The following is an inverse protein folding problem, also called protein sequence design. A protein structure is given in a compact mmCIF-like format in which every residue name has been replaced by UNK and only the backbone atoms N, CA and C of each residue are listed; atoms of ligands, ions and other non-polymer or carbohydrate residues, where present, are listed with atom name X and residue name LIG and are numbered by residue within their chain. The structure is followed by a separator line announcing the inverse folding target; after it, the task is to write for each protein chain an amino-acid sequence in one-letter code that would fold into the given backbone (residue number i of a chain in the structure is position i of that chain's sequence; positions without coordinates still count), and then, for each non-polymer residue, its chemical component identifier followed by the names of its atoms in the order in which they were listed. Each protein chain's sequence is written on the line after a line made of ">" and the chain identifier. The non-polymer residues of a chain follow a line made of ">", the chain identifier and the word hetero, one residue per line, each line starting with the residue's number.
data_IF_274465566374
#
_entry.id   IF_274465566374
#
_cell.length_a   1.000
_cell.length_b   1.000
_cell.length_c   1.000
_cell.angle_alpha   90.00
_cell.angle_beta   90.00
_cell.angle_gamma   90.00
#
_symmetry.space_group_name_H-M   'P 1'
#
loop_
_entity.id
_entity.type
_entity.pdbx_description
1 polymer ?
#
# COMPACT_ATOMS: atom_id res chain seq x y z
N UNK A 1 -38.61 -46.38 18.28
CA UNK A 1 -37.28 -45.67 18.24
C UNK A 1 -36.67 -45.72 16.99
N UNK A 2 -36.83 -44.41 16.04
CA UNK A 2 -36.58 -43.21 16.02
C UNK A 2 -35.07 -42.82 16.10
N UNK A 3 -34.06 -42.88 15.01
CA UNK A 3 -33.44 -41.51 14.76
C UNK A 3 -32.96 -41.87 13.47
N UNK A 4 -33.99 -40.60 12.58
CA UNK A 4 -33.63 -39.59 11.70
C UNK A 4 -32.39 -39.16 11.71
N UNK A 5 -31.19 -39.28 11.54
CA UNK A 5 -30.10 -38.13 11.72
C UNK A 5 -30.82 -37.62 10.21
N UNK A 6 -31.38 -36.56 10.09
CA UNK A 6 -31.16 -35.69 8.96
C UNK A 6 -30.11 -34.74 8.81
N UNK A 7 -29.14 -35.19 8.35
CA UNK A 7 -28.15 -34.17 7.86
C UNK A 7 -28.78 -32.72 6.91
N UNK A 8 -28.71 -32.14 7.56
CA UNK A 8 -29.07 -30.29 7.33
C UNK A 8 -28.19 -29.96 5.92
N UNK A 9 -29.30 -30.12 4.81
CA UNK A 9 -28.63 -29.65 3.52
C UNK A 9 -28.47 -27.66 4.00
N UNK A 10 -27.36 -27.51 3.88
CA UNK A 10 -27.01 -26.06 3.70
C UNK A 10 -27.03 -25.55 2.89
N UNK A 11 -28.00 -24.76 2.70
CA UNK A 11 -28.52 -23.67 1.89
C UNK A 11 -27.57 -22.89 1.49
N UNK A 12 -26.86 -23.62 -0.10
CA UNK A 12 -26.30 -22.47 -0.38
C UNK A 12 -26.70 -21.20 -0.55
N UNK A 13 -26.81 -20.26 -0.14
CA UNK A 13 -27.29 -19.15 -0.08
C UNK A 13 -26.62 -18.18 -1.13
N UNK A 14 -27.27 -18.16 -2.47
CA UNK A 14 -26.83 -17.32 -3.08
C UNK A 14 -26.02 -16.29 -3.32
N UNK A 15 -24.31 -15.77 -4.07
CA UNK A 15 -24.24 -14.84 -3.77
C UNK A 15 -24.46 -13.27 -3.87
N UNK A 16 -24.85 -12.45 -2.93
CA UNK A 16 -25.17 -11.22 -3.40
C UNK A 16 -24.85 -10.26 -2.18
N UNK A 17 -23.75 -10.82 -1.27
CA UNK A 17 -23.26 -9.78 -0.01
C UNK A 17 -21.97 -9.28 -0.23
N UNK A 18 -21.68 -9.56 -1.70
CA UNK A 18 -20.29 -8.66 -1.29
C UNK A 18 -19.83 -7.56 -1.09
N UNK A 19 -20.91 -7.24 -1.02
CA UNK A 19 -21.01 -5.34 -0.75
C UNK A 19 -21.11 -4.98 0.30
N UNK A 20 -22.15 -5.68 1.24
CA UNK A 20 -22.09 -5.02 2.54
C UNK A 20 -20.81 -4.55 3.26
N UNK A 21 -21.09 -3.66 4.38
CA UNK A 21 -20.14 -3.15 5.72
C UNK A 21 -19.48 -4.35 6.00
N UNK A 22 -20.06 -5.43 6.70
CA UNK A 22 -19.97 -6.25 7.45
C UNK A 22 -19.10 -7.60 6.38
N UNK A 23 -19.33 -7.78 5.26
CA UNK A 23 -18.81 -8.21 4.05
C UNK A 23 -17.39 -7.47 4.17
N UNK A 24 -17.38 -6.38 3.67
CA UNK A 24 -16.09 -5.60 3.91
C UNK A 24 -15.04 -5.63 4.75
N UNK A 25 -15.79 -5.51 6.31
CA UNK A 25 -14.88 -5.51 7.32
C UNK A 25 -14.47 -7.34 7.49
N UNK A 26 -15.15 -8.35 7.28
CA UNK A 26 -14.61 -9.63 7.57
C UNK A 26 -13.34 -9.68 6.63
N UNK A 27 -13.37 -9.23 5.49
CA UNK A 27 -12.11 -8.52 4.39
C UNK A 27 -11.17 -8.27 5.25
N UNK A 28 -11.28 -7.12 5.11
CA UNK A 28 -10.29 -6.15 5.90
C UNK A 28 -9.49 -6.81 7.45
N UNK A 29 -10.38 -7.28 8.09
CA UNK A 29 -9.99 -7.67 9.63
C UNK A 29 -9.64 -8.75 9.50
N UNK A 30 -10.32 -9.89 9.07
CA UNK A 30 -10.08 -11.46 8.89
C UNK A 30 -9.27 -12.27 7.67
N UNK A 31 -10.44 -12.10 6.81
CA UNK A 31 -9.79 -12.79 5.19
C UNK A 31 -8.22 -12.06 4.75
N UNK A 32 -7.86 -11.00 4.87
CA UNK A 32 -6.66 -10.76 4.74
C UNK A 32 -6.38 -9.05 5.55
N UNK A 33 -6.25 -9.76 7.10
CA UNK A 33 -6.24 -8.87 7.93
C UNK A 33 -4.64 -7.52 7.66
N UNK A 34 -5.09 -6.11 7.28
CA UNK A 34 -4.51 -5.15 7.14
C UNK A 34 -3.94 -4.90 8.42
N UNK A 35 -2.50 -3.68 8.61
CA UNK A 35 -1.64 -3.65 9.48
C UNK A 35 -0.94 -1.66 9.29
N UNK A 36 -1.08 -1.24 8.33
CA UNK A 36 -1.32 -0.21 7.91
C UNK A 36 -2.64 0.73 8.08
N UNK A 37 -2.59 1.74 7.95
CA UNK A 37 -3.93 2.71 7.92
C UNK A 37 -4.46 3.06 5.92
N UNK A 38 -5.41 2.78 5.85
CA UNK A 38 -6.00 3.26 4.69
C UNK A 38 -7.10 4.47 4.58
N UNK A 39 -7.42 5.11 5.89
CA UNK A 39 -8.88 5.92 5.97
C UNK A 39 -8.54 7.20 5.04
N UNK A 40 -7.30 7.73 5.46
CA UNK A 40 -6.99 8.85 4.77
C UNK A 40 -6.71 8.79 3.13
N UNK A 41 -6.88 7.96 2.58
CA UNK A 41 -6.82 7.58 0.99
C UNK A 41 -8.04 7.42 0.20
N UNK A 42 -8.20 7.93 -0.89
CA UNK A 42 -9.47 7.85 -1.60
C UNK A 42 -9.65 6.54 -2.24
N UNK A 43 -10.74 6.08 -2.36
CA UNK A 43 -11.18 5.01 -3.25
C UNK A 43 -10.41 4.62 -4.07
N UNK A 44 -9.87 5.62 -5.04
CA UNK A 44 -8.86 5.06 -6.00
C UNK A 44 -8.22 4.86 -6.24
N UNK A 45 -7.43 5.25 -5.29
CA UNK A 45 -6.13 4.96 -4.80
C UNK A 45 -5.70 3.05 -4.86
N UNK A 46 -4.43 2.78 -5.73
CA UNK A 46 -4.52 1.67 -5.24
C UNK A 46 -3.54 1.58 -3.90
N UNK A 47 -3.49 2.50 -3.08
CA UNK A 47 -3.16 2.21 -1.52
C UNK A 47 -4.30 1.73 -0.46
N UNK A 48 -5.47 2.55 -1.17
CA UNK A 48 -6.56 2.41 -0.66
C UNK A 48 -7.26 1.07 -0.44
N UNK A 49 -7.81 -0.02 -0.08
CA UNK A 49 -7.51 -1.85 -0.38
C UNK A 49 -9.30 -1.90 -1.06
N UNK A 50 -9.71 -0.73 -1.49
CA UNK A 50 -11.29 -0.52 -2.59
C UNK A 50 -10.72 -1.38 -4.00
N UNK A 51 -9.88 -1.12 -4.39
CA UNK A 51 -9.40 -1.42 -5.70
C UNK A 51 -8.82 -2.81 -5.37
N UNK A 52 -7.97 -3.29 -4.50
CA UNK A 52 -7.80 -4.32 -4.51
C UNK A 52 -8.87 -5.76 -4.52
N UNK A 53 -9.16 -5.13 -3.50
CA UNK A 53 -11.32 -5.92 -3.21
C UNK A 53 -12.01 -6.03 -4.56
N UNK A 54 -12.34 -5.32 -5.39
CA UNK A 54 -12.49 -5.06 -6.79
C UNK A 54 -11.81 -5.72 -7.27
N UNK A 55 -10.64 -6.25 -7.83
CA UNK A 55 -10.11 -7.20 -8.39
C UNK A 55 -10.00 -8.40 -7.78
N UNK A 56 -10.04 -8.75 -7.03
CA UNK A 56 -10.41 -10.38 -6.14
C UNK A 56 -11.82 -10.29 -6.48
N UNK A 57 -12.68 -9.46 -6.58
CA UNK A 57 -14.16 -10.31 -7.17
C UNK A 57 -13.79 -10.53 -8.53
N UNK A 58 -13.23 -9.82 -9.70
CA UNK A 58 -13.19 -9.80 -10.85
C UNK A 58 -12.51 -11.32 -10.96
N UNK A 59 -11.20 -11.03 -10.47
CA UNK A 59 -10.65 -12.59 -10.68
C UNK A 59 -11.36 -14.04 -10.08
N UNK A 60 -12.23 -13.86 -9.60
CA UNK A 60 -13.00 -15.08 -8.63
C UNK A 60 -14.28 -15.55 -9.21
N UNK A 61 -14.09 -15.81 -10.72
CA UNK A 61 -15.16 -16.33 -11.61
C UNK A 61 -16.17 -15.63 -11.52
N UNK A 62 -17.25 -14.85 -11.31
CA UNK A 62 -18.53 -13.76 -11.16
C UNK A 62 -18.97 -12.84 -12.65
N UNK A 63 -17.75 -12.32 -13.06
CA UNK A 63 -18.46 -11.63 -14.08
C UNK A 63 -17.74 -12.26 -15.37
N UNK A 64 -18.82 -12.98 -15.87
CA UNK A 64 -18.79 -13.82 -17.04
C UNK A 64 -19.74 -13.28 -18.83
N UNK A 65 -20.04 -12.02 -17.99
CA UNK A 65 -20.60 -10.98 -19.07
C UNK A 65 -19.59 -10.01 -19.07
N UNK A 66 -19.22 -9.16 -18.30
CA UNK A 66 -18.29 -7.76 -18.67
C UNK A 66 -17.09 -7.91 -18.48
N UNK A 67 -16.65 -7.11 -19.83
CA UNK A 67 -14.85 -6.84 -19.45
C UNK A 67 -13.77 -6.85 -18.04
N UNK A 68 -13.19 -6.83 -18.01
CA UNK A 68 -12.23 -6.61 -16.92
C UNK A 68 -12.11 -5.42 -16.36
N UNK A 69 -11.81 -5.17 -18.30
CA UNK A 69 -11.65 -2.95 -18.18
C UNK A 69 -12.71 -1.94 -17.58
N UNK A 70 -13.99 -2.60 -18.62
CA UNK A 70 -15.18 -2.16 -17.88
C UNK A 70 -15.24 -2.02 -16.77
N UNK A 71 -15.20 -3.46 -15.71
CA UNK A 71 -15.40 -3.61 -14.73
C UNK A 71 -14.91 -2.92 -13.20
N UNK A 72 -13.03 -2.79 -13.73
CA UNK A 72 -12.61 -1.97 -13.00
C UNK A 72 -12.71 -0.32 -13.77
N UNK A 73 -13.03 -0.05 -14.51
CA UNK A 73 -13.08 1.24 -15.12
C UNK A 73 -14.63 2.04 -14.37
N UNK A 74 -15.59 1.10 -14.15
CA UNK A 74 -16.74 1.49 -13.29
C UNK A 74 -16.29 1.69 -11.88
N UNK A 75 -15.39 1.33 -11.35
CA UNK A 75 -14.89 1.07 -10.07
C UNK A 75 -14.48 2.46 -9.62
N UNK A 76 -13.23 2.79 -10.84
CA UNK A 76 -12.32 3.58 -10.29
C UNK A 76 -13.77 5.34 -10.80
N UNK A 77 -14.81 5.02 -11.56
CA UNK A 77 -15.20 6.06 -11.90
C UNK A 77 -17.18 6.06 -11.09
N UNK A 78 -17.17 5.33 -10.67
CA UNK A 78 -18.71 5.44 -10.08
C UNK A 78 -17.83 4.96 -7.93
N UNK A 79 -17.24 5.26 -7.85
CA UNK A 79 -16.58 4.71 -6.48
C UNK A 79 -17.49 5.44 -5.31
N UNK A 80 -18.37 6.55 -5.65
CA UNK A 80 -18.62 7.52 -4.43
C UNK A 80 -19.94 7.10 -4.04
N UNK A 81 -20.37 5.80 -4.51
CA UNK A 81 -21.81 4.92 -3.97
C UNK A 81 -21.14 4.58 -2.62
N UNK A 82 -19.63 3.65 -2.93
CA UNK A 82 -19.18 3.05 -2.15
C UNK A 82 -18.27 3.46 -0.89
N UNK A 83 -18.24 5.10 -1.28
CA UNK A 83 -17.60 6.10 -0.09
C UNK A 83 -17.71 5.62 1.53
N UNK A 84 -19.06 5.73 1.54
CA UNK A 84 -19.84 5.95 3.00
C UNK A 84 -19.63 4.32 3.56
N UNK A 85 -19.89 3.33 2.69
CA UNK A 85 -19.58 1.79 3.64
C UNK A 85 -17.67 2.16 4.01
N UNK A 86 -17.45 2.12 3.12
CA UNK A 86 -15.31 2.52 3.50
C UNK A 86 -15.13 3.31 4.48
N UNK A 87 -15.55 4.62 4.24
CA UNK A 87 -15.62 5.54 5.30
C UNK A 87 -15.86 4.74 6.94
N UNK A 88 -16.52 3.88 6.59
CA UNK A 88 -17.38 3.47 8.16
C UNK A 88 -15.99 1.86 8.58
N UNK A 89 -15.95 1.22 7.77
CA UNK A 89 -14.80 0.20 7.31
C UNK A 89 -13.36 0.56 8.11
N UNK A 90 -12.76 1.78 7.18
CA UNK A 90 -11.79 2.69 7.68
C UNK A 90 -11.89 3.14 9.19
N UNK A 91 -12.88 3.39 9.57
CA UNK A 91 -12.69 4.56 10.80
C UNK A 91 -13.29 3.34 11.67
N UNK A 92 -13.44 2.36 11.93
CA UNK A 92 -13.77 1.13 12.16
C UNK A 92 -12.47 0.24 12.77
N UNK A 93 -11.17 0.41 11.48
CA UNK A 93 -9.70 -0.20 12.02
C UNK A 93 -8.91 0.63 12.02
N UNK A 94 -8.89 2.25 12.00
CA UNK A 94 -8.55 3.22 12.58
C UNK A 94 -8.21 2.90 14.14
N UNK A 95 -9.93 2.42 14.98
CA UNK A 95 -9.14 2.08 16.12
C UNK A 95 -9.11 1.21 16.83
N UNK A 96 -8.68 0.26 16.05
CA UNK A 96 -7.66 -0.79 16.52
C UNK A 96 -6.39 -0.99 15.80
N UNK A 97 -5.79 0.41 15.34
CA UNK A 97 -4.58 0.19 14.63
C UNK A 97 -3.43 0.32 15.79
N UNK A 98 -3.95 0.48 17.15
CA UNK A 98 -3.31 0.82 18.06
C UNK A 98 -3.09 -0.60 19.00
N UNK A 99 -3.90 -1.40 18.76
CA UNK A 99 -4.15 -2.71 19.14
C UNK A 99 -2.53 -3.35 19.17
N UNK A 100 -2.16 -3.74 20.02
CA UNK A 100 -0.63 -4.70 20.30
C UNK A 100 -0.43 -5.65 19.29
N UNK A 101 -1.62 -6.54 18.66
CA UNK A 101 -1.00 -7.38 17.62
C UNK A 101 -1.25 -6.85 16.77
N UNK A 102 -1.72 -5.79 16.05
CA UNK A 102 -1.34 -4.71 14.66
C UNK A 102 -0.27 -4.07 15.09
N UNK A 103 0.57 -3.43 16.24
CA UNK A 103 1.55 -2.98 16.01
C UNK A 103 2.45 -3.77 16.18
N UNK A 104 2.43 -4.93 16.41
CA UNK A 104 3.65 -6.08 16.65
C UNK A 104 4.18 -6.72 15.08
N UNK A 105 3.12 -6.65 14.52
CA UNK A 105 2.85 -7.26 12.59
C UNK A 105 3.22 -6.02 11.65
N UNK A 106 3.16 -4.78 12.43
CA UNK A 106 3.46 -3.40 11.81
C UNK A 106 4.87 -3.21 11.66
N UNK A 107 5.09 -3.70 13.06
CA UNK A 107 6.65 -3.30 13.41
C UNK A 107 7.58 -4.19 12.70
N UNK A 108 7.14 -5.63 13.10
CA UNK A 108 8.07 -6.50 12.08
C UNK A 108 8.37 -6.32 10.56
N UNK A 109 7.07 -6.11 9.98
CA UNK A 109 7.14 -5.51 8.86
C UNK A 109 8.00 -4.37 7.97
N UNK A 110 7.73 -2.89 8.92
CA UNK A 110 8.47 -1.85 8.93
C UNK A 110 9.96 -1.54 9.19
N UNK A 111 10.33 -2.69 10.52
CA UNK A 111 11.66 -2.56 10.61
C UNK A 111 13.01 -3.50 9.71
N UNK A 112 11.91 -4.51 9.30
CA UNK A 112 12.65 -5.83 8.31
C UNK A 112 13.75 -5.06 7.58
N UNK A 113 14.93 -5.53 7.34
CA UNK A 113 15.73 -4.79 6.51
C UNK A 113 15.70 -5.34 5.06
N UNK A 114 14.94 -6.07 4.75
CA UNK A 114 14.93 -6.40 3.27
C UNK A 114 13.66 -5.86 2.98
N UNK A 115 12.61 -5.56 3.43
CA UNK A 115 11.39 -4.73 3.03
C UNK A 115 12.18 -3.09 2.61
N UNK A 116 12.48 -2.72 4.03
CA UNK A 116 13.50 -1.47 3.78
C UNK A 116 14.29 -1.28 2.99
N UNK A 117 15.29 -2.31 2.30
CA UNK A 117 16.33 -2.52 1.32
C UNK A 117 15.29 -2.24 -0.36
N UNK A 118 14.32 -2.82 -0.19
CA UNK A 118 13.17 -2.91 -1.46
C UNK A 118 13.07 -1.93 -1.62
N UNK A 119 12.32 -0.80 -0.48
CA UNK A 119 11.65 0.30 -1.08
C UNK A 119 12.87 1.44 -0.75
N UNK A 120 13.88 1.26 -0.36
CA UNK A 120 14.89 2.18 -0.53
C UNK A 120 15.06 2.57 -2.09
N UNK A 121 15.54 0.79 -2.88
CA UNK A 121 15.78 0.37 -4.03
C UNK A 121 14.64 1.44 -5.12
N UNK A 122 13.16 1.45 -4.62
CA UNK A 122 12.73 2.21 -5.15
C UNK A 122 12.57 3.62 -5.79
N UNK A 123 12.84 4.67 -4.21
CA UNK A 123 12.66 5.34 -3.85
C UNK A 123 14.07 5.82 -4.95
N UNK A 124 15.31 5.61 -4.52
CA UNK A 124 16.36 6.16 -5.52
C UNK A 124 16.49 5.86 -6.89
N UNK A 125 15.40 5.14 -7.55
CA UNK A 125 14.67 4.84 -8.91
C UNK A 125 13.95 5.92 -9.52
N UNK A 126 13.64 6.64 -8.52
CA UNK A 126 12.37 7.95 -8.77
C UNK A 126 13.34 9.20 -8.51
N UNK A 127 14.95 9.12 -8.53
CA UNK A 127 15.37 10.51 -8.32
C UNK A 127 15.43 10.89 -6.69
N UNK A 128 14.81 9.88 -5.81
CA UNK A 128 14.99 10.38 -4.48
C UNK A 128 16.64 10.90 -4.12
N UNK A 129 17.59 10.39 -3.88
CA UNK A 129 19.35 11.12 -3.81
C UNK A 129 19.45 12.17 -4.23
N UNK A 130 19.22 12.08 -5.55
CA UNK A 130 20.00 13.40 -6.29
C UNK A 130 19.03 14.47 -6.10
N UNK A 131 17.43 14.66 -5.64
CA UNK A 131 16.47 15.28 -5.54
C UNK A 131 16.47 16.11 -4.03
N UNK A 132 17.50 15.16 -2.92
CA UNK A 132 16.59 15.01 -1.79
C UNK A 132 15.43 14.12 -1.40
N UNK A 133 14.34 13.94 -2.73
CA UNK A 133 13.21 13.81 -2.75
C UNK A 133 12.90 13.69 -3.47
N UNK A 134 11.78 12.70 -3.39
CA UNK A 134 10.89 12.21 -5.42
C UNK A 134 10.05 13.08 -5.74
N UNK A 135 10.16 13.78 -6.77
CA UNK A 135 9.02 15.02 -7.51
C UNK A 135 8.07 14.34 -7.81
N UNK A 136 6.78 15.11 -7.70
CA UNK A 136 5.75 14.83 -8.78
C UNK A 136 5.72 14.34 -9.87
N UNK A 137 6.15 14.96 -10.97
CA UNK A 137 6.37 14.32 -12.31
C UNK A 137 7.03 12.58 -12.68
N UNK A 138 7.97 12.30 -11.24
CA UNK A 138 9.04 11.15 -11.36
C UNK A 138 7.48 10.12 -10.48
N UNK A 139 6.84 10.60 -9.73
CA UNK A 139 5.89 10.03 -9.00
C UNK A 139 4.39 9.56 -9.48
N UNK A 140 4.07 10.65 -10.75
CA UNK A 140 3.17 10.28 -11.33
C UNK A 140 3.10 9.29 -12.61
N UNK A 141 4.47 9.35 -12.89
CA UNK A 141 5.04 8.19 -14.05
C UNK A 141 5.15 7.08 -13.58
N UNK A 142 5.66 6.74 -12.39
CA UNK A 142 5.85 5.87 -12.10
C UNK A 142 4.25 5.03 -11.11
N UNK A 143 3.30 5.77 -10.65
CA UNK A 143 1.87 5.53 -10.32
C UNK A 143 1.06 4.71 -11.61
N UNK A 144 1.27 5.59 -12.85
CA UNK A 144 0.90 5.44 -13.68
C UNK A 144 1.00 3.60 -14.54
N UNK A 145 2.67 3.86 -14.22
CA UNK A 145 2.66 1.99 -14.44
C UNK A 145 2.37 1.26 -13.73
N UNK A 146 2.14 1.68 -12.32
CA UNK A 146 2.14 0.72 -11.10
C UNK A 146 0.60 0.45 -11.21
N UNK A 147 -0.22 1.76 -11.51
CA UNK A 147 -1.72 0.75 -11.84
C UNK A 147 -1.99 0.19 -12.85
N UNK A 148 -1.09 0.14 -13.75
CA UNK A 148 -1.04 -0.55 -15.35
C UNK A 148 -0.85 -2.01 -14.93
N UNK A 149 0.48 -1.89 -13.81
CA UNK A 149 1.21 -3.39 -13.43
C UNK A 149 0.49 -4.03 -13.14
N UNK A 150 -0.59 -3.40 -11.64
CA UNK A 150 -1.44 -4.26 -10.33
C UNK A 150 -2.56 -4.60 -11.27
N UNK A 151 -3.51 -3.31 -12.00
CA UNK A 151 -4.81 -3.70 -12.33
C UNK A 151 -4.37 -4.80 -13.92
N UNK A 152 -3.06 -5.15 -14.33
CA UNK A 152 -3.59 -5.96 -15.39
C UNK A 152 -3.67 -5.11 -16.97
N UNK A 153 -3.46 -3.37 -16.45
CA UNK A 153 -4.72 -3.08 -17.78
C UNK A 153 -3.47 -1.84 -18.29
N UNK A 154 -3.15 -1.95 -19.34
CA UNK A 154 -2.38 -0.98 -20.67
C UNK A 154 -3.60 -0.33 -21.58
N UNK A 155 -4.15 0.40 -20.92
CA UNK A 155 -5.21 1.63 -21.51
C UNK A 155 -4.84 2.93 -21.03
N UNK A 156 -5.47 3.82 -22.04
CA UNK A 156 -5.23 5.21 -21.80
C UNK A 156 -6.42 5.74 -20.57
N UNK A 157 -7.38 5.26 -20.94
CA UNK A 157 -8.59 5.68 -20.33
C UNK A 157 -8.10 4.99 -18.53
N UNK A 158 -7.56 4.16 -18.32
CA UNK A 158 -7.09 3.68 -17.21
C UNK A 158 -6.29 5.21 -16.15
N UNK A 159 -5.48 5.89 -17.16
CA UNK A 159 -4.44 6.93 -17.01
C UNK A 159 -5.20 7.86 -16.47
N UNK A 160 -6.31 8.01 -17.10
CA UNK A 160 -7.33 9.29 -17.32
C UNK A 160 -7.79 9.25 -15.95
N UNK A 161 -8.73 8.30 -15.34
CA UNK A 161 -9.26 7.84 -14.79
C UNK A 161 -8.93 7.87 -13.30
N UNK A 162 -7.29 7.52 -12.73
CA UNK A 162 -6.12 7.51 -11.52
C UNK A 162 -6.03 8.59 -11.50
N UNK A 163 -5.67 9.67 -12.68
CA UNK A 163 -4.74 10.94 -12.49
C UNK A 163 -5.26 11.61 -10.97
N UNK A 164 -6.31 11.74 -10.72
CA UNK A 164 -7.02 12.77 -9.72
C UNK A 164 -6.68 11.64 -8.73
N UNK A 165 -6.43 10.62 -8.48
CA UNK A 165 -5.89 9.69 -7.05
C UNK A 165 -4.94 9.97 -6.86
N UNK A 166 -4.19 9.83 -8.14
CA UNK A 166 -2.61 9.88 -8.06
C UNK A 166 -2.16 11.24 -6.98
N UNK A 167 -2.69 12.43 -7.84
CA UNK A 167 -2.25 13.77 -7.44
C UNK A 167 -2.82 13.94 -5.76
N UNK A 168 -3.85 13.25 -5.44
CA UNK A 168 -4.35 13.67 -3.98
C UNK A 168 -3.03 12.78 -3.61
N UNK A 169 -2.86 11.42 -3.97
CA UNK A 169 -1.90 10.58 -3.02
C UNK A 169 -0.54 11.36 -2.93
N UNK A 170 -0.25 11.92 -3.99
CA UNK A 170 0.80 13.02 -3.84
C UNK A 170 1.18 13.79 -3.02
N UNK A 171 -0.39 14.88 -3.05
CA UNK A 171 0.23 15.71 -2.00
C UNK A 171 -0.10 15.44 -0.41
N UNK A 172 -0.97 14.52 -0.26
CA UNK A 172 -0.87 13.79 0.97
C UNK A 172 0.84 13.39 1.43
N UNK A 173 1.73 12.81 0.68
CA UNK A 173 2.75 12.32 0.86
C UNK A 173 3.89 13.14 0.64
N UNK A 174 3.80 14.64 0.31
CA UNK A 174 4.64 15.79 0.05
C UNK A 174 4.41 16.26 1.43
N UNK A 175 3.20 16.82 2.17
CA UNK A 175 3.09 17.16 3.49
C UNK A 175 3.70 18.49 3.27
N UNK A 176 3.56 18.89 2.75
CA UNK A 176 4.06 20.54 2.08
C UNK A 176 5.62 20.62 2.41
N UNK A 177 6.49 19.67 2.06
CA UNK A 177 7.71 19.22 1.44
C UNK A 177 7.85 19.99 -0.10
N UNK A 178 9.23 19.87 -0.50
CA UNK A 178 9.83 20.08 -1.75
C UNK A 178 9.90 18.83 -2.78
N UNK A 179 9.19 17.71 -2.64
CA UNK A 179 8.75 16.50 -2.75
C UNK A 179 8.54 15.64 -1.81
N UNK A 180 8.47 14.35 -2.10
CA UNK A 180 8.45 13.60 -1.09
C UNK A 180 9.55 12.58 -0.76
N UNK A 181 9.88 12.83 0.85
CA UNK A 181 10.99 12.54 1.14
C UNK A 181 10.87 10.82 1.54
N UNK A 182 12.25 10.31 1.60
CA UNK A 182 11.98 9.00 2.27
C UNK A 182 11.18 8.18 3.26
N UNK A 183 11.04 8.81 4.28
CA UNK A 183 9.98 8.43 5.59
C UNK A 183 9.00 8.41 4.86
N UNK A 184 8.38 9.43 4.04
CA UNK A 184 6.96 9.16 3.80
C UNK A 184 6.37 8.33 2.82
N UNK A 185 7.49 8.04 1.39
CA UNK A 185 7.57 6.91 0.64
C UNK A 185 7.62 5.71 1.47
N UNK A 186 8.25 5.62 2.29
CA UNK A 186 8.34 4.50 2.57
C UNK A 186 6.85 3.75 3.59
N UNK A 187 6.52 4.55 4.16
CA UNK A 187 5.12 4.54 4.93
C UNK A 187 4.09 4.04 3.88
N UNK A 188 4.30 4.92 2.35
CA UNK A 188 3.10 4.89 1.31
C UNK A 188 3.29 3.53 0.90
N UNK A 189 4.93 3.08 0.54
CA UNK A 189 4.99 1.48 -0.33
C UNK A 189 4.41 0.52 0.75
N UNK A 190 4.73 0.44 2.35
CA UNK A 190 3.98 -0.20 2.89
C UNK A 190 2.53 -0.67 3.10
N UNK A 191 1.77 0.85 3.16
CA UNK A 191 0.56 0.61 2.83
C UNK A 191 0.25 -0.21 1.36
N UNK A 192 0.71 0.50 0.57
CA UNK A 192 0.74 -0.49 -1.06
C UNK A 192 1.06 -2.10 -1.03
N UNK A 193 1.78 -1.98 -0.25
CA UNK A 193 1.96 -3.75 -0.06
C UNK A 193 1.07 -4.28 1.00
N UNK A 194 0.70 -3.65 1.70
CA UNK A 194 -0.46 -4.37 2.75
C UNK A 194 -1.55 -4.69 2.30
N UNK A 195 -1.84 -4.00 0.96
CA UNK A 195 -3.07 -4.05 0.49
C UNK A 195 -3.04 -4.60 -0.61
N UNK A 196 -2.22 -5.12 -1.01
CA UNK A 196 -1.52 -5.89 -2.45
C UNK A 196 -1.12 -7.14 -1.93
N UNK A 197 -0.78 -7.63 -0.44
CA UNK A 197 -0.24 -8.91 -0.36
C UNK A 197 -1.08 -9.67 0.70
N UNK A 198 -1.02 -10.28 0.38
CA UNK A 198 -2.11 -11.65 1.56
C UNK A 198 -2.11 -11.83 2.41
N UNK A 199 -0.36 -11.81 3.10
CA UNK A 199 -0.12 -12.52 4.47
C UNK A 199 0.32 -11.12 4.49
N UNK A 200 0.90 -11.30 6.12
CA UNK A 200 1.92 -10.36 7.09
C UNK A 200 3.08 -10.50 7.45
N UNK A 201 3.51 -11.69 6.35
CA UNK A 201 4.69 -12.08 6.41
C UNK A 201 6.15 -11.35 5.45
N UNK A 202 7.26 -10.83 5.94
CA UNK A 202 8.11 -10.17 5.71
C UNK A 202 8.41 -10.68 4.11
N UNK A 203 8.15 -12.17 3.81
CA UNK A 203 8.31 -12.00 2.73
C UNK A 203 7.57 -11.90 1.42
N UNK A 204 6.44 -11.87 1.56
CA UNK A 204 5.33 -11.36 0.42
C UNK A 204 5.92 -10.28 0.27
N UNK A 205 6.34 -9.07 1.58
CA UNK A 205 6.15 -7.62 1.49
C UNK A 205 7.85 -7.21 0.08
N UNK A 206 8.79 -8.00 0.65
CA UNK A 206 9.81 -8.37 0.03
C UNK A 206 9.77 -8.85 -1.71
N UNK A 207 8.97 -9.66 -1.48
CA UNK A 207 8.86 -10.51 -3.17
C UNK A 207 7.95 -9.09 -3.72
N UNK A 208 6.81 -9.10 -3.07
CA UNK A 208 5.69 -7.63 -3.81
C UNK A 208 6.58 -6.56 -4.24
N UNK A 209 7.38 -5.81 -3.28
CA UNK A 209 8.30 -4.50 -3.93
C UNK A 209 9.59 -5.10 -4.80
N UNK A 210 10.13 -6.11 -4.78
CA UNK A 210 10.95 -6.58 -6.11
C UNK A 210 10.15 -6.56 -7.10
N UNK A 211 8.85 -6.97 -7.48
CA UNK A 211 8.22 -7.42 -8.51
C UNK A 211 8.14 -5.74 -8.82
N UNK A 212 7.89 -4.94 -8.01
CA UNK A 212 7.10 -3.16 -8.36
C UNK A 212 8.52 -2.48 -8.91
N UNK A 213 9.72 -3.17 -8.16
CA UNK A 213 10.83 -2.20 -8.66
C UNK A 213 11.40 -3.19 -9.87
N UNK A 214 11.13 -4.39 -10.30
CA UNK A 214 11.69 -5.17 -11.32
C UNK A 214 10.76 -4.71 -12.86
N UNK A 215 9.21 -4.18 -12.55
CA UNK A 215 8.36 -4.33 -13.52
C UNK A 215 8.12 -2.52 -13.87
N UNK A 216 7.68 -1.91 -12.69
CA UNK A 216 7.73 -0.40 -12.53
C UNK A 216 8.70 0.94 -12.87
N UNK A 217 10.07 0.11 -12.61
CA UNK A 217 11.21 1.17 -12.71
C UNK A 217 11.51 1.58 -13.97
N UNK A 218 11.52 3.20 -13.54
CA UNK A 218 11.47 4.05 -15.18
C UNK A 218 13.26 4.21 -15.45
N UNK A 219 14.17 3.80 -14.53
CA UNK A 219 15.08 4.01 -14.66
C UNK A 219 16.26 2.86 -14.51
N UNK A 220 17.11 2.66 -14.99
CA UNK A 220 18.36 1.35 -14.59
C UNK A 220 19.05 2.23 -13.81
N UNK A 221 18.84 1.83 -12.52
CA UNK A 221 19.86 2.51 -11.19
C UNK A 221 21.03 2.96 -11.71
N UNK A 222 21.73 3.93 -11.33
CA UNK A 222 23.45 4.09 -11.32
C UNK A 222 23.24 2.60 -10.03
N UNK A 223 24.76 2.01 -10.09
CA UNK A 223 25.23 1.39 -9.23
C UNK A 223 25.02 1.78 -7.53
N UNK A 224 24.49 1.23 -6.95
CA UNK A 224 24.56 1.76 -5.60
C UNK A 224 25.97 1.98 -4.39
N UNK A 225 25.93 3.16 -4.82
CA UNK A 225 27.37 3.99 -4.47
C UNK A 225 26.58 4.18 -3.28
N UNK A 226 27.01 3.66 -2.02
CA UNK A 226 26.95 3.74 -0.51
C UNK A 226 27.33 5.11 0.05
N UNK A 227 26.66 6.09 -0.39
CA UNK A 227 26.78 7.56 0.38
C UNK A 227 25.90 7.42 1.53
N UNK A 228 26.25 8.25 2.17
CA UNK A 228 25.88 8.55 3.50
C UNK A 228 24.56 8.53 3.64
N UNK A 229 23.50 8.18 4.31
CA UNK A 229 22.35 8.34 4.36
C UNK A 229 21.47 9.75 3.94
N UNK A 230 20.82 9.80 3.70
CA UNK A 230 19.41 10.92 3.05
C UNK A 230 19.49 11.72 4.58
N UNK A 231 19.70 13.31 3.92
CA UNK A 231 19.30 14.15 5.30
C UNK A 231 18.28 14.08 6.01
N UNK A 232 18.34 13.30 7.13
CA UNK A 232 17.31 12.92 8.04
C UNK A 232 17.12 14.16 8.87
N UNK A 233 16.13 15.43 8.86
CA UNK A 233 15.98 16.27 9.69
C UNK A 233 15.16 15.67 11.38
N UNK A 234 14.70 14.35 11.17
CA UNK A 234 14.78 13.79 12.27
C UNK A 234 15.14 12.14 12.69
N UNK A 235 14.60 11.94 13.47
CA UNK A 235 15.05 9.97 13.94
C UNK A 235 14.56 9.59 12.90
N UNK A 236 15.30 8.63 11.93
CA UNK A 236 15.04 7.74 10.85
C UNK A 236 15.23 6.35 10.97
N UNK A 237 14.67 5.54 10.35
CA UNK A 237 14.69 3.89 10.74
C UNK A 237 15.44 3.63 9.31
N UNK A 238 16.68 2.53 9.62
CA UNK A 238 17.35 2.07 8.58
C UNK A 238 17.63 0.64 8.69
N UNK A 239 17.95 0.37 7.69
CA UNK A 239 18.96 -0.91 7.91
C UNK A 239 20.05 -1.43 9.15
N UNK A 240 19.39 -1.74 10.20
CA UNK A 240 20.41 -1.96 10.91
C UNK A 240 20.46 -0.36 12.09
N UNK A 241 18.76 -0.17 12.38
CA UNK A 241 19.40 1.03 13.24
C UNK A 241 18.27 2.21 13.60
N UNK A 242 17.77 2.58 14.38
CA UNK A 242 17.46 3.90 14.43
C UNK A 242 18.90 5.37 14.41
N UNK A 243 18.70 6.13 13.10
CA UNK A 243 19.52 6.77 12.96
C UNK A 243 18.74 8.41 13.76
N UNK A 244 19.10 8.89 15.00
CA UNK A 244 18.76 9.97 15.59
C UNK A 244 20.15 11.00 15.09
N UNK A 245 19.32 12.14 14.47
CA UNK A 245 20.19 13.57 14.36
C UNK A 245 20.35 13.96 15.85
N UNK A 246 21.92 14.41 16.65
CA UNK A 246 22.29 14.59 18.22
C UNK A 246 23.20 16.08 17.22
N UNK A 247 22.94 16.66 18.78
CA UNK A 247 24.48 18.00 18.30
C UNK A 247 25.15 17.47 19.69
N UNK A 248 26.50 17.21 18.71
CA UNK A 248 27.88 17.96 19.73
C UNK A 248 28.48 18.79 19.66
N UNK A 249 28.51 19.22 20.44
CA UNK A 249 29.03 21.51 20.18
C UNK A 249 27.99 21.61 19.43
N UNK A 250 28.86 22.50 18.50
CA UNK A 250 28.51 23.13 17.44
C UNK A 250 27.99 22.07 16.07
N UNK A 251 28.50 21.01 16.12
CA UNK A 251 28.27 19.65 15.10
C UNK A 251 26.82 19.27 14.78
N UNK A 252 26.08 19.21 14.15
CA UNK A 252 25.08 18.17 14.10
C UNK A 252 25.84 16.58 13.87
N UNK A 253 25.63 15.37 14.45
CA UNK A 253 26.44 14.46 14.25
C UNK A 253 24.74 13.47 14.01
N UNK A 254 25.48 12.34 13.27
CA UNK A 254 24.09 11.15 13.35
C UNK A 254 24.56 10.44 13.73
N UNK A 255 24.08 9.53 15.04
CA UNK A 255 23.95 8.73 15.68
C UNK A 255 23.35 7.03 15.29
N UNK A 256 24.09 6.24 15.01
CA UNK A 256 23.05 5.01 14.80
C UNK A 256 23.20 4.23 15.81
N UNK A 257 22.04 4.15 16.44
CA UNK A 257 22.05 3.20 17.52
C UNK A 257 21.44 1.96 16.90
N UNK A 258 21.54 0.63 17.30
CA UNK A 258 21.38 -0.73 17.44
C UNK A 258 19.60 -1.02 18.29
N UNK A 259 18.43 -1.15 17.77
CA UNK A 259 17.65 -1.57 18.36
C UNK A 259 17.76 -3.17 19.43
N UNK A 260 18.06 -2.53 20.41
CA UNK A 260 18.17 -4.10 21.36
C UNK A 260 16.78 -4.65 21.85
#
# INVERSE_FOLDING_TARGET
>A
MSRRATVGTRHRSKANDTSSVEGLVERVFISSPRVFSFSHRVLPSIRHPYIAVILDMVNSDGYKKASRVEVLLGALTEYRDEERKWTRVGSMFDTKLTAEMIDTFRRKVSLDMDVMMCVEKLWNNLGGPICGAVREEEYRTFHYKLFSYLLNIDDVSVVTSTSTAIAEDYVYDERNNNGIVFESFAISMLELADNWTKSREVRDFVHFLTDINNRCSIRKAPRLVRHVLPYCEGSAYFAGGVVSKAKEGDKEIFIRSRLQ
#
